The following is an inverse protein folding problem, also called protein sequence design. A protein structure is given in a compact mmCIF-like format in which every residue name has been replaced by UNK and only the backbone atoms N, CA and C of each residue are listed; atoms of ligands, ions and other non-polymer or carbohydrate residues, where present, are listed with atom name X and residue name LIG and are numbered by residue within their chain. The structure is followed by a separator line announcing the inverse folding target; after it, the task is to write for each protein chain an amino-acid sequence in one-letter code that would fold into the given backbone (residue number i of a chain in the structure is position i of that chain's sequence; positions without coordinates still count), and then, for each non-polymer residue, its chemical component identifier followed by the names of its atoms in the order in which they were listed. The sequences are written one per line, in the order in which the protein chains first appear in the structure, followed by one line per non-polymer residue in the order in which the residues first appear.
data_IF_665403748936
#
_entry.id   IF_665403748936
#
_cell.length_a   1.000
_cell.length_b   1.000
_cell.length_c   1.000
_cell.angle_alpha   90.00
_cell.angle_beta   90.00
_cell.angle_gamma   90.00
#
_symmetry.space_group_name_H-M   'P 1'
#
loop_
_entity.id
_entity.type
_entity.pdbx_description
1 polymer ?
#
# COMPACT_ATOMS: atom_id res chain seq x y z
N UNK A 1 49.06 -21.07 77.73
CA UNK A 1 50.02 -20.39 77.18
C UNK A 1 50.45 -21.13 75.26
N UNK A 2 50.82 -20.51 74.59
CA UNK A 2 49.76 -20.23 73.50
C UNK A 2 50.44 -20.55 72.26
N UNK A 3 49.52 -20.47 71.56
CA UNK A 3 49.46 -20.03 69.67
C UNK A 3 48.46 -20.23 68.80
N UNK A 4 47.68 -19.04 68.19
CA UNK A 4 46.81 -18.81 67.01
C UNK A 4 47.30 -20.15 65.78
N UNK A 5 46.38 -20.06 65.37
CA UNK A 5 46.22 -20.74 64.04
C UNK A 5 44.75 -20.50 62.95
N UNK A 6 45.18 -19.75 62.02
CA UNK A 6 44.30 -18.70 61.27
C UNK A 6 43.00 -20.01 60.60
N UNK A 7 42.03 -19.19 60.67
CA UNK A 7 40.39 -19.93 59.92
C UNK A 7 40.78 -19.10 58.47
N UNK A 8 41.22 -19.56 57.19
CA UNK A 8 40.80 -18.41 55.86
C UNK A 8 39.50 -19.06 55.59
N UNK A 9 38.32 -18.08 55.79
CA UNK A 9 36.74 -17.92 55.36
C UNK A 9 37.00 -18.25 53.45
N UNK A 10 36.63 -18.98 52.73
CA UNK A 10 36.50 -19.19 51.63
C UNK A 10 35.01 -18.36 51.07
N UNK A 11 35.23 -17.16 50.67
CA UNK A 11 34.04 -16.59 49.94
C UNK A 11 33.49 -17.32 48.67
N UNK A 12 32.41 -17.53 48.95
CA UNK A 12 31.73 -17.78 47.32
C UNK A 12 31.10 -16.82 46.92
N UNK A 13 31.22 -16.25 45.87
CA UNK A 13 30.95 -15.38 44.78
C UNK A 13 29.58 -16.05 44.32
N UNK A 14 28.56 -15.79 44.30
CA UNK A 14 27.24 -16.53 43.79
C UNK A 14 27.21 -15.26 42.78
N UNK A 15 27.21 -15.57 40.77
CA UNK A 15 27.43 -15.16 39.45
C UNK A 15 26.01 -15.05 39.50
N UNK A 16 25.49 -13.86 39.81
CA UNK A 16 24.09 -13.64 39.42
C UNK A 16 23.88 -13.24 37.74
N UNK A 17 23.45 -13.99 36.37
CA UNK A 17 23.85 -13.36 35.48
C UNK A 17 22.61 -12.63 34.82
N UNK A 18 22.12 -11.34 34.93
CA UNK A 18 21.52 -10.58 34.33
C UNK A 18 21.04 -10.58 32.86
N UNK A 19 20.28 -11.38 32.92
CA UNK A 19 19.81 -11.35 31.64
C UNK A 19 18.99 -10.10 30.54
N UNK A 20 19.65 -9.26 30.14
CA UNK A 20 19.36 -8.43 29.19
C UNK A 20 18.56 -8.27 28.26
N UNK A 21 17.87 -8.15 27.88
CA UNK A 21 16.00 -8.43 27.09
C UNK A 21 16.08 -7.39 26.30
N UNK A 22 16.91 -7.19 25.20
CA UNK A 22 16.84 -5.76 24.02
C UNK A 22 15.62 -6.39 23.61
N UNK A 23 15.24 -5.09 23.36
CA UNK A 23 13.50 -4.82 22.63
C UNK A 23 14.12 -5.10 20.60
N UNK A 24 13.29 -6.22 20.67
CA UNK A 24 13.03 -6.11 19.10
C UNK A 24 12.37 -5.21 18.51
N UNK A 25 13.33 -4.57 16.91
CA UNK A 25 11.90 -3.39 16.44
C UNK A 25 11.13 -4.16 15.90
N UNK A 26 9.83 -4.10 16.25
CA UNK A 26 8.72 -4.62 15.35
C UNK A 26 8.41 -3.86 14.18
N UNK A 27 8.88 -4.32 12.98
CA UNK A 27 8.56 -3.51 11.91
C UNK A 27 6.61 -3.64 11.57
N UNK A 28 6.00 -2.61 11.79
CA UNK A 28 4.64 -2.57 11.94
C UNK A 28 4.64 -2.94 9.75
N UNK A 29 3.86 -3.98 9.76
CA UNK A 29 3.53 -4.03 8.44
C UNK A 29 2.55 -2.86 7.81
N UNK A 30 3.07 -2.08 6.96
CA UNK A 30 1.93 -0.93 6.44
C UNK A 30 0.33 -1.24 6.33
N UNK A 31 -0.54 -1.17 7.15
CA UNK A 31 -1.87 -1.63 6.89
C UNK A 31 -2.37 -0.43 6.01
N UNK A 32 -2.64 -1.18 4.58
CA UNK A 32 -3.01 -0.30 3.24
C UNK A 32 -3.80 -1.02 2.14
N UNK A 33 -4.17 -0.02 1.61
CA UNK A 33 -4.72 -0.18 -0.23
C UNK A 33 -3.38 -0.11 -1.16
N UNK A 34 -3.06 -0.76 -1.60
CA UNK A 34 -2.04 -0.61 -2.51
C UNK A 34 -2.77 -0.74 -4.15
N UNK A 35 -2.82 0.36 -5.16
CA UNK A 35 -3.15 0.68 -6.17
C UNK A 35 -2.31 0.56 -7.33
N UNK A 36 -1.67 0.01 -7.88
CA UNK A 36 -1.10 -0.51 -8.99
C UNK A 36 -1.42 -0.45 -10.59
N UNK A 37 -0.91 0.58 -11.07
CA UNK A 37 -1.02 0.89 -12.42
C UNK A 37 0.31 -0.20 -13.50
N UNK A 38 -0.52 -1.48 -13.48
CA UNK A 38 0.35 -1.88 -13.57
C UNK A 38 1.22 -2.17 -15.64
N UNK A 39 0.22 -2.18 -16.37
CA UNK A 39 0.64 -1.92 -17.98
C UNK A 39 -0.57 -1.34 -18.65
N UNK A 40 -0.22 -0.47 -19.48
CA UNK A 40 -0.81 -0.13 -20.89
C UNK A 40 -0.48 -0.72 -22.01
N UNK A 41 -2.10 -1.55 -22.48
CA UNK A 41 -2.46 -1.91 -24.01
C UNK A 41 -3.31 -0.83 -25.16
N UNK A 42 -2.98 -1.06 -26.15
CA UNK A 42 -3.47 -0.17 -27.30
C UNK A 42 -4.79 -0.85 -27.29
N UNK A 43 -6.27 -0.27 -27.00
CA UNK A 43 -7.43 -0.79 -27.59
C UNK A 43 -7.54 -0.38 -29.01
N UNK A 44 -8.68 -1.23 -29.34
CA UNK A 44 -8.67 -1.95 -30.84
C UNK A 44 -9.44 -0.24 -31.43
N UNK A 45 -10.12 0.65 -30.61
CA UNK A 45 -10.94 1.92 -31.30
C UNK A 45 -9.35 2.81 -30.98
N UNK A 46 -8.26 2.76 -30.82
CA UNK A 46 -7.73 3.62 -30.94
C UNK A 46 -7.47 4.36 -29.60
N UNK A 47 -8.30 3.64 -28.60
CA UNK A 47 -7.88 4.50 -26.91
C UNK A 47 -7.08 3.55 -26.00
N UNK A 48 -6.74 3.69 -25.24
CA UNK A 48 -5.96 3.22 -24.31
C UNK A 48 -6.59 2.61 -23.15
N UNK A 49 -5.98 0.66 -22.66
CA UNK A 49 -6.31 -0.08 -21.79
C UNK A 49 -5.25 -0.39 -20.68
N UNK A 50 -5.88 0.43 -19.23
CA UNK A 50 -5.46 0.82 -18.56
C UNK A 50 -5.22 -0.83 -17.51
N UNK A 51 -4.17 -1.45 -16.43
CA UNK A 51 -4.23 -2.92 -15.92
C UNK A 51 -4.02 -2.35 -14.67
N UNK A 52 -4.91 -2.19 -13.63
CA UNK A 52 -4.56 -2.22 -12.62
C UNK A 52 -4.83 -3.37 -11.41
N UNK A 53 -3.66 -3.38 -10.13
CA UNK A 53 -4.16 -4.19 -8.91
C UNK A 53 -4.18 -3.57 -8.07
N UNK A 54 -5.15 -4.29 -7.43
CA UNK A 54 -5.58 -3.53 -6.16
C UNK A 54 -4.72 -4.66 -5.03
N UNK A 55 -4.20 -4.51 -4.65
CA UNK A 55 -3.74 -5.09 -3.20
C UNK A 55 -4.44 -4.96 -1.56
N UNK A 56 -5.71 -5.63 -1.24
CA UNK A 56 -5.60 -4.91 -0.06
C UNK A 56 -5.07 -5.95 1.12
N UNK A 57 -4.73 -4.90 2.04
CA UNK A 57 -3.64 -5.34 3.25
C UNK A 57 -4.47 -4.38 4.28
N UNK A 58 -5.79 -3.85 4.45
CA UNK A 58 -6.32 -2.98 5.40
C UNK A 58 -6.67 -4.03 6.52
N UNK A 59 -7.08 -5.45 6.73
CA UNK A 59 -8.03 -5.99 6.90
C UNK A 59 -9.30 -5.78 7.02
N UNK A 60 -9.44 -5.03 6.35
CA UNK A 60 -11.19 -4.88 5.46
C UNK A 60 -11.29 -5.78 4.16
N UNK A 61 -12.59 -5.89 4.12
CA UNK A 61 -12.98 -6.21 2.62
C UNK A 61 -13.83 -4.62 2.09
N UNK A 62 -13.49 -4.56 1.40
CA UNK A 62 -14.44 -3.25 0.55
C UNK A 62 -15.48 -3.79 -0.48
N UNK A 63 -16.95 -3.54 -0.15
CA UNK A 63 -18.15 -3.86 -0.97
C UNK A 63 -18.41 -2.74 -2.18
N UNK A 64 -17.59 -1.81 -1.79
CA UNK A 64 -17.05 -0.35 -2.73
C UNK A 64 -15.99 0.15 -2.66
N UNK A 65 -15.29 0.80 -3.81
CA UNK A 65 -14.22 1.73 -4.00
C UNK A 65 -14.37 1.97 -5.26
N UNK A 66 -14.24 3.24 -5.70
CA UNK A 66 -14.60 3.95 -6.61
C UNK A 66 -13.35 5.71 -7.08
N UNK A 67 -12.85 5.17 -7.57
CA UNK A 67 -11.92 6.29 -7.59
C UNK A 67 -11.89 7.60 -8.86
N UNK A 68 -12.13 8.60 -8.74
CA UNK A 68 -11.87 9.60 -9.57
C UNK A 68 -10.24 9.86 -10.43
N UNK A 69 -10.10 9.32 -11.69
CA UNK A 69 -8.49 9.34 -11.89
C UNK A 69 -8.69 10.95 -13.14
N UNK A 70 -7.53 11.90 -13.17
CA UNK A 70 -7.10 12.50 -14.19
C UNK A 70 -6.02 11.92 -14.92
N UNK A 71 -6.27 12.31 -16.32
CA UNK A 71 -5.38 11.67 -16.98
C UNK A 71 -4.89 12.97 -17.66
N UNK A 72 -3.19 12.90 -17.92
CA UNK A 72 -2.78 13.99 -18.20
C UNK A 72 -2.58 13.42 -19.34
N UNK A 73 -2.45 14.64 -21.17
CA UNK A 73 -1.52 14.33 -22.34
C UNK A 73 -0.34 14.33 -22.25
N UNK A 74 0.14 14.35 -23.39
CA UNK A 74 1.76 14.58 -23.62
C UNK A 74 2.32 16.06 -23.43
N UNK A 75 1.58 16.97 -22.62
CA UNK A 75 1.76 18.09 -22.83
C UNK A 75 1.56 18.32 -20.98
N UNK A 76 1.21 17.41 -20.58
CA UNK A 76 0.71 17.56 -18.79
C UNK A 76 -0.20 18.16 -18.69
N UNK A 77 -1.68 18.56 -19.35
CA UNK A 77 -2.41 19.27 -19.18
C UNK A 77 -3.41 17.79 -19.42
N UNK A 78 -5.07 18.30 -18.54
CA UNK A 78 -5.90 17.21 -18.14
C UNK A 78 -6.63 17.10 -19.43
N UNK A 79 -6.48 15.74 -20.39
CA UNK A 79 -7.31 15.63 -21.30
C UNK A 79 -8.54 15.17 -20.54
N UNK A 80 -8.82 14.45 -19.63
CA UNK A 80 -9.74 14.10 -18.71
C UNK A 80 -9.70 13.42 -17.75
N UNK A 81 -10.95 13.13 -16.77
CA UNK A 81 -11.39 12.52 -15.90
C UNK A 81 -12.27 11.47 -16.11
N UNK A 82 -11.89 10.24 -15.40
CA UNK A 82 -12.46 8.95 -15.78
C UNK A 82 -12.85 8.12 -13.90
N UNK A 83 -14.05 7.96 -13.86
CA UNK A 83 -14.18 7.40 -12.62
C UNK A 83 -14.34 5.47 -12.69
N UNK A 84 -13.55 4.98 -12.23
CA UNK A 84 -13.62 3.79 -11.77
C UNK A 84 -13.84 2.88 -11.01
N UNK A 85 -14.63 1.87 -10.79
CA UNK A 85 -15.26 1.33 -10.22
C UNK A 85 -13.95 -0.09 -10.18
N UNK A 86 -13.61 -0.62 -8.60
CA UNK A 86 -12.46 -1.25 -8.21
C UNK A 86 -13.24 -2.30 -7.58
N UNK A 87 -14.29 -2.04 -6.99
CA UNK A 87 -15.14 -3.28 -6.22
C UNK A 87 -15.69 -4.67 -6.23
N UNK A 88 -15.62 -5.35 -6.11
CA UNK A 88 -15.26 -5.94 -4.40
C UNK A 88 -13.41 -5.91 -4.39
N UNK A 89 -13.42 -5.26 -3.14
CA UNK A 89 -11.74 -5.64 -3.31
C UNK A 89 -11.69 -6.74 -1.42
N UNK A 90 -11.29 -7.24 -1.68
CA UNK A 90 -11.46 -8.59 -0.88
C UNK A 90 -10.36 -8.33 0.03
N UNK A 91 -10.24 -8.71 1.62
CA UNK A 91 -8.99 -8.69 2.37
C UNK A 91 -7.99 -9.69 2.03
N UNK A 92 -6.70 -9.49 1.94
CA UNK A 92 -5.06 -10.46 1.89
C UNK A 92 -5.63 -10.88 0.34
N UNK A 93 -6.48 -10.51 -0.69
CA UNK A 93 -6.23 -11.14 -2.20
C UNK A 93 -5.60 -9.23 -3.02
N UNK A 94 -5.08 -9.76 -4.44
CA UNK A 94 -4.93 -8.98 -5.09
C UNK A 94 -6.47 -9.57 -6.15
N UNK A 95 -6.82 -8.29 -6.50
CA UNK A 95 -7.92 -8.38 -7.64
C UNK A 95 -7.06 -7.47 -8.75
N UNK A 96 -6.95 -8.05 -10.41
CA UNK A 96 -6.70 -7.15 -11.10
C UNK A 96 -7.91 -6.66 -12.35
N UNK A 97 -8.36 -5.70 -12.50
CA UNK A 97 -9.03 -4.74 -13.13
C UNK A 97 -8.52 -4.35 -14.28
N UNK A 98 -9.18 -3.78 -15.29
CA UNK A 98 -8.87 -3.21 -16.48
C UNK A 98 -10.08 -2.12 -17.01
N UNK A 99 -9.50 -1.24 -17.41
CA UNK A 99 -10.44 0.29 -17.54
C UNK A 99 -9.80 0.67 -18.80
N UNK A 100 -10.85 1.07 -20.03
CA UNK A 100 -10.65 1.58 -20.87
C UNK A 100 -10.83 3.52 -20.40
N UNK A 101 -9.63 4.23 -21.33
CA UNK A 101 -8.77 5.26 -21.34
C UNK A 101 -9.58 5.94 -23.16
N UNK A 102 -10.71 5.40 -23.59
CA UNK A 102 -11.10 6.01 -24.46
C UNK A 102 -10.44 7.03 -25.27
N UNK A 103 -10.28 7.38 -26.84
CA UNK A 103 -10.24 8.80 -27.80
C UNK A 103 -8.60 9.40 -26.92
N UNK A 104 -7.37 8.71 -26.22
CA UNK A 104 -6.29 9.18 -26.49
C UNK A 104 -5.22 7.78 -26.48
N UNK A 105 -3.86 7.60 -27.05
CA UNK A 105 -3.21 6.80 -27.36
C UNK A 105 -2.45 6.37 -25.97
N UNK A 106 -2.46 5.01 -25.98
CA UNK A 106 -1.25 4.93 -24.77
C UNK A 106 0.16 5.99 -24.57
N UNK A 107 0.23 6.19 -25.55
CA UNK A 107 1.60 6.64 -25.73
C UNK A 107 1.67 8.22 -25.37
N UNK A 108 0.31 8.72 -25.30
CA UNK A 108 0.05 10.53 -25.37
C UNK A 108 -0.19 10.62 -23.75
N UNK A 109 -0.34 9.52 -23.16
CA UNK A 109 -0.46 9.25 -21.17
C UNK A 109 0.60 9.85 -20.70
N UNK A 110 0.50 11.38 -20.43
CA UNK A 110 2.14 11.59 -19.17
C UNK A 110 2.19 10.98 -18.15
N UNK A 111 0.83 11.25 -17.44
CA UNK A 111 0.59 10.56 -15.85
C UNK A 111 -1.25 10.52 -15.72
N UNK A 112 -1.12 9.79 -14.61
CA UNK A 112 -1.96 9.63 -14.01
C UNK A 112 -2.53 9.88 -13.01
N UNK A 113 -3.32 11.27 -12.54
CA UNK A 113 -3.46 11.85 -10.92
C UNK A 113 -4.96 10.66 -10.47
N UNK A 114 -4.78 10.24 -9.12
CA UNK A 114 -6.09 10.23 -8.26
C UNK A 114 -5.98 11.59 -7.95
N UNK A 115 -7.26 11.89 -8.62
CA UNK A 115 -8.00 13.46 -7.95
C UNK A 115 -8.58 13.12 -6.55
N UNK A 116 -9.46 12.08 -6.79
CA UNK A 116 -10.52 11.52 -5.65
C UNK A 116 -10.93 10.63 -5.37
N UNK A 117 -11.21 9.91 -4.03
CA UNK A 117 -11.64 8.40 -4.12
C UNK A 117 -13.71 8.74 -3.50
N UNK A 118 -14.49 8.61 -4.72
CA UNK A 118 -15.72 9.20 -4.59
C UNK A 118 -16.49 8.00 -3.54
N UNK A 119 -15.79 6.79 -3.62
CA UNK A 119 -16.75 5.40 -2.78
C UNK A 119 -15.52 4.61 -1.83
N UNK A 120 -15.64 4.73 -0.96
CA UNK A 120 -14.61 3.52 -0.08
C UNK A 120 -15.78 3.13 1.28
N UNK A 121 -16.36 2.12 0.88
CA UNK A 121 -17.17 1.12 1.37
C UNK A 121 -16.64 -0.03 2.27
N UNK A 122 -16.55 -0.30 2.97
CA UNK A 122 -16.14 -1.45 4.29
C UNK A 122 -17.12 -2.56 4.46
N UNK A 123 -17.27 -3.62 3.81
CA UNK A 123 -18.40 -4.48 4.07
C UNK A 123 -19.46 -4.33 5.57
N UNK A 124 -20.78 -3.84 5.57
CA UNK A 124 -21.28 -3.62 6.21
C UNK A 124 -20.83 -2.55 7.32
N UNK A 125 -20.10 -1.46 6.62
CA UNK A 125 -20.05 0.09 7.53
C UNK A 125 -20.07 0.74 6.28
N UNK A 126 -20.47 1.96 6.68
CA UNK A 126 -20.66 3.65 6.10
C UNK A 126 -19.07 3.98 5.39
N UNK A 127 -19.36 4.58 4.75
CA UNK A 127 -18.24 5.25 3.86
C UNK A 127 -17.06 5.85 4.59
N UNK A 128 -16.03 5.73 4.38
CA UNK A 128 -14.77 6.24 4.96
C UNK A 128 -13.83 6.90 3.86
N UNK A 129 -12.80 7.55 4.38
CA UNK A 129 -12.21 8.57 3.79
C UNK A 129 -10.74 7.09 3.35
N UNK A 130 -10.76 6.70 2.62
CA UNK A 130 -9.49 6.06 1.76
C UNK A 130 -8.25 6.56 1.25
N UNK A 131 -8.34 7.82 1.03
CA UNK A 131 -7.23 8.78 0.47
C UNK A 131 -6.02 8.74 1.32
N UNK A 132 -5.99 8.28 2.64
CA UNK A 132 -4.56 8.24 3.18
C UNK A 132 -4.30 7.14 3.63
N UNK A 133 -5.09 6.03 3.62
CA UNK A 133 -4.59 4.40 3.08
C UNK A 133 -4.02 4.16 2.02
N UNK A 134 -4.35 5.09 0.78
CA UNK A 134 -3.90 4.00 -0.42
C UNK A 134 -2.52 4.95 -0.74
N UNK A 135 -1.79 3.74 -1.41
CA UNK A 135 -0.15 3.68 -2.07
C UNK A 135 -0.13 3.78 -3.43
N UNK A 136 -0.21 4.34 -3.81
CA UNK A 136 0.39 4.38 -5.33
C UNK A 136 1.61 3.87 -5.73
N UNK A 137 1.12 3.00 -7.14
CA UNK A 137 2.34 2.37 -7.74
C UNK A 137 2.50 2.73 -8.91
N UNK A 138 3.37 2.96 -10.25
CA UNK A 138 3.20 2.74 -11.12
C UNK A 138 4.13 1.97 -11.34
N UNK A 139 3.72 0.63 -12.70
CA UNK A 139 5.18 -0.10 -13.46
C UNK A 139 4.68 0.81 -15.29
N UNK A 140 3.95 1.49 -15.39
CA UNK A 140 4.59 2.02 -16.91
C UNK A 140 5.28 3.19 -16.81
N UNK A 141 5.35 3.78 -18.04
CA UNK A 141 6.04 5.00 -18.38
C UNK A 141 4.94 5.93 -17.47
N UNK A 142 3.78 6.19 -17.47
CA UNK A 142 3.19 7.21 -16.96
C UNK A 142 3.09 7.03 -15.11
N UNK A 143 3.62 7.95 -14.75
CA UNK A 143 3.44 7.78 -12.85
C UNK A 143 2.23 7.82 -12.71
N UNK A 144 1.60 7.12 -11.69
CA UNK A 144 0.18 7.41 -10.90
C UNK A 144 0.75 7.90 -9.42
N UNK A 145 0.06 9.29 -9.45
CA UNK A 145 0.31 10.07 -8.48
C UNK A 145 -0.85 10.20 -7.93
N UNK A 146 -0.62 11.08 -6.68
CA UNK A 146 -2.03 12.19 -5.59
C UNK A 146 -1.52 13.05 -5.71
#
# INVERSE_FOLDING_TARGET
MPRFTRFTARCATAFTVAATVLPMPATAQEQGLTVELNKFEPAEDGGCRAFFLFRNETGKAFEGFAMSLAILDGQGVIDRLLNIDAAPLPVARTTLKLFEIPQIACSDISEILLHAIDSCQPQNEDNIDCFPLVKLVSRTTAPLVK
#
